data_IF_951258285358
#
_entry.id   IF_951258285358
#
_cell.length_a   1.000
_cell.length_b   1.000
_cell.length_c   1.000
_cell.angle_alpha   90.00
_cell.angle_beta   90.00
_cell.angle_gamma   90.00
#
_symmetry.space_group_name_H-M   'P 1'
#
loop_
_entity.id
_entity.type
_entity.pdbx_description
1 polymer ?
#
# COMPACT_ATOMS: atom_id res chain seq x y z
N UNK A 1 -11.20 -7.46 -18.25
CA UNK A 1 -9.73 -6.65 -17.91
C UNK A 1 -8.64 -7.72 -18.93
N UNK A 2 -8.89 -9.14 -18.31
CA UNK A 2 -8.38 -10.42 -18.82
C UNK A 2 -8.19 -10.36 -20.16
N UNK A 3 -9.69 -10.56 -20.93
CA UNK A 3 -9.32 -10.18 -22.21
C UNK A 3 -8.17 -9.28 -23.29
N UNK A 4 -8.33 -7.92 -22.64
CA UNK A 4 -7.60 -6.92 -23.11
C UNK A 4 -6.37 -7.07 -22.72
N UNK A 5 -5.93 -7.72 -21.84
CA UNK A 5 -4.30 -7.94 -21.21
C UNK A 5 -3.78 -9.72 -22.47
N UNK A 6 -5.04 -10.52 -22.48
CA UNK A 6 -4.49 -11.29 -23.24
C UNK A 6 -4.55 -11.06 -24.78
N UNK A 7 -4.82 -10.38 -25.41
CA UNK A 7 -5.00 -9.49 -26.78
C UNK A 7 -3.71 -8.89 -26.50
N UNK A 8 -3.57 -8.14 -25.80
CA UNK A 8 -2.47 -7.37 -26.05
C UNK A 8 -1.16 -8.01 -25.70
N UNK A 9 -1.24 -8.97 -24.99
CA UNK A 9 -0.10 -9.55 -24.95
C UNK A 9 0.31 -11.37 -25.50
N UNK A 10 -0.44 -11.73 -26.47
CA UNK A 10 -0.65 -13.02 -26.91
C UNK A 10 0.56 -13.50 -27.60
N UNK A 11 1.27 -13.03 -28.13
CA UNK A 11 2.97 -13.83 -28.44
C UNK A 11 3.45 -13.77 -27.38
N UNK A 12 3.70 -13.23 -26.05
CA UNK A 12 4.89 -13.22 -24.98
C UNK A 12 3.83 -14.44 -23.98
N UNK A 13 2.51 -14.58 -24.29
CA UNK A 13 2.60 -15.40 -23.23
C UNK A 13 2.05 -16.81 -24.00
N UNK A 14 1.77 -16.78 -25.38
CA UNK A 14 2.07 -18.26 -25.75
C UNK A 14 3.68 -18.06 -26.02
N UNK A 15 4.49 -17.82 -26.40
CA UNK A 15 6.31 -18.07 -26.82
C UNK A 15 7.22 -18.02 -25.94
N UNK A 16 6.95 -16.92 -24.59
CA UNK A 16 8.04 -16.42 -23.79
C UNK A 16 8.30 -17.33 -22.40
N UNK A 17 6.71 -17.45 -22.15
CA UNK A 17 7.17 -18.17 -20.65
C UNK A 17 7.77 -17.25 -19.40
N UNK A 18 7.78 -15.80 -20.04
CA UNK A 18 7.85 -14.71 -19.03
C UNK A 18 6.53 -14.00 -18.49
N UNK A 19 5.74 -14.17 -19.41
CA UNK A 19 4.70 -13.42 -18.63
C UNK A 19 3.28 -14.50 -18.82
N UNK A 20 2.67 -14.64 -17.14
CA UNK A 20 1.99 -15.52 -17.13
C UNK A 20 0.66 -14.81 -16.30
N UNK A 21 0.04 -15.16 -16.63
CA UNK A 21 -1.60 -14.65 -16.23
C UNK A 21 -2.51 -15.32 -15.40
N UNK A 22 -2.55 -15.08 -14.04
CA UNK A 22 -3.53 -15.72 -13.00
C UNK A 22 -4.58 -14.99 -12.55
N UNK A 23 -5.93 -15.91 -11.98
CA UNK A 23 -6.82 -14.82 -11.47
C UNK A 23 -6.61 -15.30 -10.61
N UNK A 24 -6.86 -14.35 -9.32
CA UNK A 24 -6.87 -13.95 -8.48
C UNK A 24 -7.71 -13.36 -7.50
N UNK A 25 -8.80 -13.98 -6.85
CA UNK A 25 -10.15 -13.26 -6.84
C UNK A 25 -10.05 -12.35 -5.12
N UNK A 26 -9.10 -13.36 -4.20
CA UNK A 26 -9.08 -12.88 -3.32
C UNK A 26 -7.54 -12.74 -3.28
N UNK A 27 -7.21 -11.63 -2.35
CA UNK A 27 -5.62 -11.30 -2.28
C UNK A 27 -5.14 -11.40 -1.03
N UNK A 28 -6.01 -11.54 -0.06
CA UNK A 28 -5.72 -12.99 0.84
C UNK A 28 -5.30 -14.41 0.98
N UNK A 29 -5.24 -14.94 -0.26
CA UNK A 29 -5.48 -16.45 -0.49
C UNK A 29 -4.38 -16.58 -1.63
N UNK A 30 -3.30 -16.17 -1.95
CA UNK A 30 -2.69 -15.94 -3.12
C UNK A 30 -2.50 -17.92 -3.80
N UNK A 31 -2.60 -18.30 -4.83
CA UNK A 31 -1.57 -19.50 -5.12
C UNK A 31 0.07 -19.32 -5.24
N UNK A 32 0.27 -19.20 -4.78
CA UNK A 32 1.81 -18.93 -4.95
C UNK A 32 2.40 -19.15 -3.49
N UNK A 33 3.71 -20.03 -3.59
CA UNK A 33 4.86 -19.92 -2.44
C UNK A 33 4.81 -18.99 -1.76
N UNK A 34 5.53 -18.96 -0.32
CA UNK A 34 6.15 -18.30 0.34
C UNK A 34 7.54 -17.65 -0.23
N UNK A 35 7.82 -16.50 -0.22
CA UNK A 35 9.13 -15.74 -1.13
C UNK A 35 8.88 -16.09 -2.78
N UNK A 36 7.99 -16.04 -3.35
CA UNK A 36 8.26 -16.30 -4.75
C UNK A 36 8.69 -14.73 -5.53
N UNK A 37 8.19 -13.70 -5.32
CA UNK A 37 8.49 -12.40 -5.86
C UNK A 37 9.50 -11.84 -5.48
N UNK A 38 10.40 -11.05 -6.51
CA UNK A 38 11.53 -10.03 -5.92
C UNK A 38 10.47 -8.22 -5.87
N UNK A 39 9.73 -8.63 -6.35
CA UNK A 39 9.24 -7.09 -6.63
C UNK A 39 7.43 -7.26 -7.17
N UNK A 40 6.69 -6.55 -6.30
CA UNK A 40 5.38 -6.28 -6.57
C UNK A 40 4.88 -5.18 -6.67
N UNK A 41 4.20 -5.07 -7.59
CA UNK A 41 3.60 -3.60 -8.24
C UNK A 41 1.94 -3.80 -8.81
N UNK A 42 1.68 -2.63 -7.56
CA UNK A 42 -0.23 -2.41 -7.92
C UNK A 42 0.28 -0.96 -8.20
N UNK A 43 -1.39 -0.85 -9.35
CA UNK A 43 -1.45 0.16 -9.75
C UNK A 43 -2.92 0.48 -9.82
N UNK A 44 -3.44 1.35 -8.39
CA UNK A 44 -4.81 1.84 -8.72
C UNK A 44 -5.87 1.03 -7.68
N UNK A 45 -5.06 -0.03 -6.87
CA UNK A 45 -5.47 -1.26 -6.33
C UNK A 45 -6.25 -0.93 -4.79
N UNK A 46 -5.79 -0.07 -4.12
CA UNK A 46 -6.05 -0.07 -2.75
C UNK A 46 -7.31 0.37 -2.31
N UNK A 47 -7.57 1.07 -2.76
CA UNK A 47 -8.66 1.61 -2.81
C UNK A 47 -10.45 0.69 -3.22
N UNK A 48 -10.57 0.16 -3.86
CA UNK A 48 -11.14 -1.23 -4.21
C UNK A 48 -11.14 -2.23 -3.07
N UNK A 49 -10.42 -2.03 -2.28
CA UNK A 49 -10.16 -3.01 -1.20
C UNK A 49 -10.51 -2.41 0.31
N UNK A 50 -11.24 -3.41 0.97
CA UNK A 50 -12.54 -3.69 2.01
C UNK A 50 -11.06 -3.09 3.10
N UNK A 51 -11.55 -2.51 3.99
CA UNK A 51 -10.32 -1.64 4.91
C UNK A 51 -10.61 -2.80 6.03
N UNK A 52 -11.39 -3.44 6.46
CA UNK A 52 -11.06 -4.92 7.57
C UNK A 52 -10.13 -5.93 6.69
N UNK A 53 -10.48 -5.99 5.91
CA UNK A 53 -9.49 -6.79 5.38
C UNK A 53 -7.72 -6.61 4.68
N UNK A 54 -7.50 -5.09 4.59
CA UNK A 54 -6.30 -4.58 4.13
C UNK A 54 -5.09 -5.13 4.63
N UNK A 55 -5.09 -5.23 6.00
CA UNK A 55 -4.10 -6.24 6.88
C UNK A 55 -3.52 -7.56 6.28
N UNK A 56 -4.58 -8.27 5.91
CA UNK A 56 -4.86 -9.86 5.73
C UNK A 56 -3.64 -9.94 4.23
N UNK A 57 -4.60 -8.80 3.67
CA UNK A 57 -4.12 -8.43 2.36
C UNK A 57 -2.43 -8.41 2.38
N UNK A 58 -2.20 -6.85 3.24
CA UNK A 58 -0.79 -6.87 3.26
C UNK A 58 -0.04 -8.07 3.81
N UNK A 59 -0.29 -9.00 4.89
CA UNK A 59 0.15 -9.86 5.36
C UNK A 59 0.07 -11.11 4.18
N UNK A 60 -0.50 -11.26 3.32
CA UNK A 60 -0.28 -12.22 2.34
C UNK A 60 0.78 -11.51 1.06
N UNK A 61 0.86 -10.06 0.79
CA UNK A 61 1.47 -9.41 0.09
C UNK A 61 2.63 -9.89 0.34
N UNK A 62 3.40 -9.55 1.90
CA UNK A 62 4.55 -10.12 2.54
C UNK A 62 5.18 -11.59 2.77
N UNK A 63 4.01 -12.46 2.56
CA UNK A 63 4.40 -13.78 2.36
C UNK A 63 5.29 -14.50 1.36
N UNK A 64 4.26 -13.77 0.14
CA UNK A 64 4.86 -13.98 -1.45
C UNK A 64 5.93 -13.46 -1.63
N UNK A 65 6.54 -12.23 -1.52
CA UNK A 65 7.54 -11.18 -1.49
C UNK A 65 8.75 -11.95 -0.79
N UNK A 66 9.76 -11.95 -1.66
CA UNK A 66 11.17 -12.24 -0.92
C UNK A 66 11.53 -11.36 0.13
N UNK A 67 12.66 -12.28 1.05
CA UNK A 67 13.33 -11.35 2.12
C UNK A 67 13.88 -9.77 1.11
N UNK A 68 14.02 -8.77 1.79
CA UNK A 68 14.68 -7.87 0.64
C UNK A 68 13.95 -7.34 -0.69
N UNK A 69 12.81 -7.87 -0.53
CA UNK A 69 11.71 -7.81 -1.89
C UNK A 69 11.29 -6.31 -1.89
N UNK A 70 10.69 -5.91 -2.78
CA UNK A 70 9.90 -4.35 -2.59
C UNK A 70 8.30 -4.77 -3.26
N UNK A 71 7.64 -3.71 -3.07
CA UNK A 71 6.47 -3.31 -3.01
C UNK A 71 6.05 -2.10 -3.24
N UNK A 72 5.70 -1.31 -4.43
CA UNK A 72 5.30 0.05 -4.54
C UNK A 72 3.51 -0.09 -5.21
N UNK A 73 3.45 0.70 -4.66
CA UNK A 73 1.44 0.98 -5.24
C UNK A 73 1.44 2.54 -5.08
N UNK A 74 1.36 2.43 -6.94
CA UNK A 74 1.46 3.45 -7.71
C UNK A 74 0.03 4.20 -7.72
N UNK A 75 -0.27 5.37 -7.28
CA UNK A 75 -2.31 5.89 -8.15
C UNK A 75 -1.89 7.49 -8.67
N UNK A 76 -2.58 7.62 -9.51
CA UNK A 76 -2.91 9.19 -9.79
C UNK A 76 -3.94 10.05 -9.16
N UNK A 77 -3.60 11.05 -8.98
CA UNK A 77 -4.15 12.06 -7.96
C UNK A 77 -5.17 12.89 -8.84
N UNK A 78 -4.99 13.62 -10.11
CA UNK A 78 -6.25 13.88 -10.71
C UNK A 78 -7.08 13.43 -11.21
N UNK A 79 -7.18 11.51 -11.56
CA UNK A 79 -8.03 10.82 -11.82
C UNK A 79 -8.58 10.59 -10.34
N UNK A 80 -8.17 10.26 -9.25
CA UNK A 80 -9.16 10.03 -8.03
C UNK A 80 -9.66 11.07 -7.58
N UNK A 81 -9.26 12.19 -8.07
CA UNK A 81 -10.18 13.30 -7.74
C UNK A 81 -11.54 13.00 -8.94
N UNK A 82 -11.07 13.26 -10.49
CA UNK A 82 -11.76 13.10 -10.92
C UNK A 82 -13.52 11.68 -10.48
N UNK A 83 -12.64 10.81 -10.13
CA UNK A 83 -14.02 9.64 -10.02
C UNK A 83 -14.92 9.96 -8.57
N UNK A 84 -14.08 10.71 -7.94
CA UNK A 84 -15.09 11.39 -6.71
C UNK A 84 -16.02 12.15 -7.11
N UNK A 85 -15.67 12.78 -7.74
CA UNK A 85 -16.32 14.03 -8.40
C UNK A 85 -17.84 13.24 -9.27
N UNK A 86 -17.55 12.06 -9.68
CA UNK A 86 -18.42 11.49 -10.69
C UNK A 86 -19.27 10.44 -9.47
N UNK A 87 -18.79 10.39 -8.29
CA UNK A 87 -19.63 9.61 -7.21
C UNK A 87 -18.96 8.25 -7.27
N UNK A 88 -18.13 7.60 -7.79
CA UNK A 88 -17.80 6.25 -8.21
C UNK A 88 -16.65 5.81 -7.24
N UNK A 89 -16.11 6.99 -6.44
CA UNK A 89 -15.15 6.46 -4.87
C UNK A 89 -15.66 7.77 -4.29
N UNK A 90 -15.22 7.76 -3.18
CA UNK A 90 -15.63 8.44 -2.06
C UNK A 90 -13.90 8.75 -1.56
N UNK A 91 -13.97 9.93 -1.00
CA UNK A 91 -12.42 10.77 -1.12
C UNK A 91 -12.11 9.41 -0.17
N UNK A 92 -13.20 9.40 1.05
CA UNK A 92 -11.84 8.18 2.16
C UNK A 92 -11.62 7.03 1.76
N UNK A 93 -12.22 6.63 0.74
CA UNK A 93 -11.81 5.40 -0.25
C UNK A 93 -10.21 5.26 -0.34
N UNK A 94 -9.53 6.25 -1.05
CA UNK A 94 -8.14 6.55 -1.69
C UNK A 94 -6.92 7.32 -1.01
N UNK A 95 -7.95 7.73 0.52
CA UNK A 95 -6.98 8.04 1.45
C UNK A 95 -5.44 7.10 1.37
N UNK A 96 -4.31 7.56 1.17
CA UNK A 96 -2.90 7.13 0.86
C UNK A 96 -2.92 6.24 2.49
N UNK A 97 -3.19 6.77 3.59
CA UNK A 97 -2.83 6.58 4.78
C UNK A 97 -3.64 5.30 5.52
N UNK A 98 -4.97 5.03 4.82
CA UNK A 98 -5.66 3.83 4.80
C UNK A 98 -4.95 2.57 5.14
N UNK A 99 -4.35 2.62 3.66
CA UNK A 99 -3.24 1.42 3.14
C UNK A 99 -2.01 1.40 4.48
N UNK A 100 -1.41 2.61 4.26
CA UNK A 100 -0.01 2.96 4.96
C UNK A 100 -0.17 2.37 5.95
N UNK A 101 -0.95 2.91 7.10
CA UNK A 101 -1.69 1.90 8.30
C UNK A 101 -0.96 0.44 8.18
N UNK A 102 -1.81 -0.22 7.12
CA UNK A 102 -1.43 -2.00 7.38
C UNK A 102 -0.04 -2.44 6.97
N UNK A 103 0.69 -1.39 6.80
CA UNK A 103 1.96 -1.95 5.88
C UNK A 103 2.95 -2.50 7.40
N UNK A 104 3.22 -1.35 7.97
CA UNK A 104 4.63 -1.72 9.41
C UNK A 104 3.78 -3.02 9.98
N UNK A 105 2.09 -3.35 10.38
CA UNK A 105 1.78 -4.26 11.07
C UNK A 105 2.11 -5.37 10.48
N UNK A 106 2.02 -5.47 9.13
CA UNK A 106 2.08 -6.66 8.64
C UNK A 106 3.82 -6.91 7.80
N UNK A 107 4.56 -6.24 8.57
CA UNK A 107 5.77 -6.87 8.51
C UNK A 107 6.80 -5.94 7.62
N UNK A 108 6.09 -5.21 6.89
CA UNK A 108 7.13 -4.24 5.98
C UNK A 108 7.81 -3.09 6.69
N UNK A 109 8.58 -2.43 6.31
CA UNK A 109 9.66 -1.36 6.51
C UNK A 109 10.15 -0.47 5.27
N UNK A 110 10.49 0.91 5.54
CA UNK A 110 10.77 1.74 4.79
C UNK A 110 9.24 2.01 4.02
N UNK A 111 8.72 2.48 4.89
CA UNK A 111 7.44 2.54 4.28
C UNK A 111 7.32 4.29 3.82
N UNK A 112 7.13 4.75 2.85
CA UNK A 112 6.83 6.19 2.27
C UNK A 112 6.27 6.08 0.83
N UNK A 113 5.96 7.86 1.48
CA UNK A 113 4.86 8.23 0.36
C UNK A 113 5.95 9.37 -0.78
N UNK A 114 6.13 9.24 -1.72
CA UNK A 114 6.96 9.83 -2.93
C UNK A 114 5.69 10.52 -3.95
N UNK A 115 5.95 12.04 -4.28
CA UNK A 115 5.25 12.02 -5.26
C UNK A 115 6.08 13.08 -6.53
N UNK A 116 5.35 12.57 -7.71
CA UNK A 116 6.36 12.53 -9.11
C UNK A 116 5.34 13.36 -9.73
N UNK A 117 5.84 14.14 -10.93
CA UNK A 117 5.12 14.53 -12.25
C UNK A 117 5.86 13.96 -13.62
N UNK A 118 4.75 13.35 -14.45
CA UNK A 118 5.29 13.39 -15.82
C UNK A 118 4.55 14.11 -16.47
N UNK A 119 5.48 14.25 -18.14
CA UNK A 119 4.55 15.04 -19.07
C UNK A 119 3.82 14.41 -19.63
N UNK A 120 3.64 12.86 -19.49
CA UNK A 120 2.31 12.37 -20.28
C UNK A 120 1.93 11.46 -19.33
N UNK A 121 1.78 11.61 -17.93
CA UNK A 121 0.85 10.67 -17.07
C UNK A 121 0.26 11.67 -15.64
N UNK A 122 1.08 13.01 -16.17
CA UNK A 122 0.56 14.13 -15.26
C UNK A 122 1.26 13.93 -13.28
N UNK A 123 0.87 14.24 -12.23
CA UNK A 123 1.06 13.84 -10.89
C UNK A 123 0.78 12.47 -10.73
N UNK A 124 1.06 12.30 -10.06
CA UNK A 124 1.02 10.90 -9.29
C UNK A 124 1.92 10.27 -8.12
N UNK A 125 1.16 9.39 -7.18
CA UNK A 125 1.97 9.20 -5.84
C UNK A 125 2.31 8.12 -6.16
N UNK A 126 3.48 7.78 -5.06
CA UNK A 126 4.29 6.13 -4.83
C UNK A 126 4.04 5.75 -3.45
N UNK A 127 2.98 5.01 -3.19
CA UNK A 127 3.63 4.36 -1.93
C UNK A 127 4.59 3.23 -1.58
N UNK A 128 5.82 3.06 -1.40
CA UNK A 128 6.87 2.21 -1.64
C UNK A 128 7.12 1.70 -0.07
N UNK A 129 7.44 0.29 -0.18
CA UNK A 129 7.83 -0.54 1.22
C UNK A 129 8.86 -1.94 0.52
N UNK A 130 8.86 -2.28 1.75
CA UNK A 130 10.04 -3.25 1.47
C UNK A 130 9.89 -4.37 2.70
N UNK A 131 9.84 -5.45 2.03
CA UNK A 131 10.06 -6.87 3.10
C UNK A 131 11.64 -6.60 3.96
N UNK A 132 11.90 -6.92 4.86
CA UNK A 132 12.98 -7.06 5.74
C UNK A 132 13.94 -8.09 4.85
N UNK A 133 15.33 -8.12 5.13
CA UNK A 133 16.06 -8.88 4.30
C UNK A 133 16.49 -10.22 5.21
N UNK A 134 16.60 -9.94 6.43
CA UNK A 134 16.05 -10.97 7.41
C UNK A 134 14.91 -11.37 8.08
N UNK A 135 14.34 -12.14 8.57
CA UNK A 135 13.74 -12.05 9.72
C UNK A 135 13.63 -11.72 11.14
N UNK A 136 15.24 -11.74 11.29
CA UNK A 136 15.65 -11.27 12.37
C UNK A 136 14.92 -9.75 13.10
N UNK A 137 14.49 -9.24 12.71
CA UNK A 137 14.04 -7.55 13.22
C UNK A 137 13.02 -7.87 14.05
N UNK A 138 12.13 -9.15 14.36
CA UNK A 138 11.30 -9.01 15.67
C UNK A 138 11.57 -9.11 16.94
N UNK A 139 12.91 -8.86 17.73
CA UNK A 139 13.08 -9.13 18.98
C UNK A 139 13.57 -7.66 19.84
N UNK A 140 13.59 -6.69 18.85
CA UNK A 140 14.10 -5.63 19.42
C UNK A 140 12.90 -4.39 19.72
N UNK A 141 12.19 -4.36 19.46
CA UNK A 141 11.33 -3.63 18.92
C UNK A 141 9.71 -3.38 19.58
N UNK A 142 10.29 -4.35 21.11
CA UNK A 142 9.28 -4.04 22.41
C UNK A 142 9.81 -3.06 23.34
N UNK A 143 8.86 -1.86 23.74
CA UNK A 143 9.47 -1.08 24.21
C UNK A 143 10.33 0.09 24.05
N UNK A 144 9.53 1.26 23.18
CA UNK A 144 9.25 2.20 22.77
C UNK A 144 7.95 2.74 22.53
N UNK A 145 7.65 3.68 24.00
CA UNK A 145 5.85 4.28 23.61
C UNK A 145 5.94 5.20 22.46
N UNK A 146 4.99 5.52 21.43
CA UNK A 146 5.22 6.31 20.15
C UNK A 146 4.66 7.76 20.84
N UNK A 147 5.60 8.80 21.26
CA UNK A 147 5.46 10.37 21.83
C UNK A 147 5.31 10.69 20.65
N UNK A 148 4.08 11.74 19.82
CA UNK A 148 3.89 12.14 19.12
C UNK A 148 4.70 13.43 19.36
N UNK A 149 5.53 14.22 18.37
CA UNK A 149 6.19 15.32 18.78
C UNK A 149 4.74 16.87 18.98
N UNK A 150 4.65 16.80 20.46
CA UNK A 150 4.26 17.98 20.60
C UNK A 150 4.87 19.53 20.13
N UNK A 151 4.25 20.60 19.04
CA UNK A 151 5.29 21.49 18.94
C UNK A 151 4.85 22.69 20.37
N UNK A 152 6.01 23.19 20.71
CA UNK A 152 5.59 23.92 22.36
C UNK A 152 5.07 25.52 21.63
N UNK A 153 3.30 25.68 21.16
CA UNK A 153 3.13 27.11 21.11
C UNK A 153 1.95 26.80 21.55
N UNK A 154 1.85 27.99 22.39
CA UNK A 154 0.37 28.47 22.78
C UNK A 154 -0.20 27.86 23.98
N UNK A 155 0.48 28.21 24.93
CA UNK A 155 -0.04 28.42 26.33
C UNK A 155 -0.97 29.42 26.56
N UNK A 156 -1.79 29.30 26.23
CA UNK A 156 -3.18 30.29 26.94
C UNK A 156 -3.98 29.46 27.56
N UNK A 157 -4.54 28.97 28.94
CA UNK A 157 -4.63 29.60 29.86
C UNK A 157 -6.22 29.71 30.18
N UNK A 158 -6.56 28.22 30.65
CA UNK A 158 -7.98 28.60 31.38
C UNK A 158 -7.97 27.63 32.76
N UNK A 159 -7.26 27.98 33.70
CA UNK A 159 -7.98 27.34 35.33
C UNK A 159 -9.55 27.55 35.44
N UNK A 160 -10.00 26.37 35.33
CA UNK A 160 -11.38 26.99 36.34
C UNK A 160 -11.75 26.20 37.68
N UNK A 161 -11.85 26.99 38.43
CA UNK A 161 -11.50 26.20 39.88
C UNK A 161 -12.77 25.26 40.46
N UNK A 162 -12.53 25.03 41.35
CA UNK A 162 -12.81 23.87 42.76
C UNK A 162 -13.40 24.99 43.57
N UNK A 163 -14.75 25.08 43.91
CA UNK A 163 -15.05 25.13 44.99
C UNK A 163 -16.84 25.36 45.49
N UNK A 164 -17.68 24.71 46.03
CA UNK A 164 -18.23 24.11 47.23
C UNK A 164 -18.70 22.64 47.40
#
# INVERSE_FOLDING_TARGET
MEDCARHRFALELAETSKIRLDHAPDLRDLPYPTGVFNHIFHVDLFYFLHQDRMFDICRELYRVLKPGGTMVCGMHFGRLKMLSKWGILEESQWDPLRYMTCLEPAGFVDVKIDYASDRKAGEYQLISSRRPASDKVRSERSEKPFTLPISPLSVRGALLQRNR
#
